data_IF_774496418363
#
_entry.id   IF_774496418363
#
_cell.length_a   1.000
_cell.length_b   1.000
_cell.length_c   1.000
_cell.angle_alpha   90.00
_cell.angle_beta   90.00
_cell.angle_gamma   90.00
#
_symmetry.space_group_name_H-M   'P 1'
#
loop_
_entity.id
_entity.type
_entity.pdbx_description
1 polymer ?
#
# COMPACT_ATOMS: atom_id res chain seq x y z
N UNK A 1 8.55 36.24 14.64
CA UNK A 1 6.96 35.69 13.42
C UNK A 1 6.37 34.45 14.16
N UNK A 2 5.43 34.78 14.96
CA UNK A 2 4.71 33.42 15.18
C UNK A 2 3.64 32.30 14.16
N UNK A 3 4.89 31.21 14.54
CA UNK A 3 3.60 30.01 13.67
C UNK A 3 2.74 29.71 14.62
N UNK A 4 1.56 30.43 13.51
CA UNK A 4 0.19 30.10 13.65
C UNK A 4 -0.09 28.70 13.50
N UNK A 5 -0.31 27.96 14.77
CA UNK A 5 -0.60 26.71 14.41
C UNK A 5 -2.14 26.09 13.51
N UNK A 6 -2.31 27.15 13.00
CA UNK A 6 -4.02 27.20 12.36
C UNK A 6 -4.67 26.72 10.81
N UNK A 7 -3.68 26.00 10.44
CA UNK A 7 -4.19 25.07 8.67
C UNK A 7 -3.30 23.75 9.56
N UNK A 8 -4.05 22.60 10.39
CA UNK A 8 -3.97 21.58 9.82
C UNK A 8 -4.41 20.86 8.34
N UNK A 9 -5.07 21.51 8.15
CA UNK A 9 -6.31 21.28 6.96
C UNK A 9 -4.83 20.60 5.42
N UNK A 10 -5.18 19.46 5.37
CA UNK A 10 -4.52 18.45 4.51
C UNK A 10 -4.97 19.24 2.93
N UNK A 11 -4.58 19.95 1.98
CA UNK A 11 -4.79 19.75 0.63
C UNK A 11 -3.57 19.16 -0.33
N UNK A 12 -4.32 18.32 -1.28
CA UNK A 12 -4.05 17.40 -1.97
C UNK A 12 -2.84 18.34 -3.15
N UNK A 13 -1.84 17.54 -3.24
CA UNK A 13 -0.53 17.85 -4.63
C UNK A 13 -1.61 17.11 -5.89
N UNK A 14 -1.54 18.06 -7.05
CA UNK A 14 -1.91 17.94 -8.15
C UNK A 14 -0.72 18.07 -9.03
N UNK A 15 -0.70 17.58 -10.46
CA UNK A 15 0.31 17.67 -11.48
C UNK A 15 -0.71 18.64 -12.45
N UNK A 16 -0.15 18.97 -13.53
CA UNK A 16 -0.10 20.26 -14.29
C UNK A 16 -1.23 19.82 -15.17
N UNK A 17 -1.85 19.11 -15.28
CA UNK A 17 -3.21 18.22 -15.62
C UNK A 17 -4.12 17.96 -15.14
N UNK A 18 -3.94 18.26 -13.46
CA UNK A 18 -5.06 18.37 -12.62
C UNK A 18 -5.39 17.20 -12.10
N UNK A 19 -4.78 15.94 -12.32
CA UNK A 19 -4.82 14.59 -11.72
C UNK A 19 -3.86 14.42 -10.57
N UNK A 20 -4.04 14.04 -9.50
CA UNK A 20 -3.46 13.64 -8.70
C UNK A 20 -2.16 13.42 -8.29
N UNK A 21 -1.12 13.90 -7.91
CA UNK A 21 0.15 14.22 -7.98
C UNK A 21 0.54 12.53 -7.17
N UNK A 22 1.45 11.84 -8.06
CA UNK A 22 1.83 10.54 -6.97
C UNK A 22 2.60 10.33 -5.81
N UNK A 23 2.82 11.45 -5.17
CA UNK A 23 2.90 11.04 -3.80
C UNK A 23 2.19 11.98 -2.83
N UNK A 24 1.84 11.81 -2.18
CA UNK A 24 1.27 12.61 -0.66
C UNK A 24 1.15 12.44 0.09
N UNK A 25 1.86 13.54 0.87
CA UNK A 25 2.37 13.45 2.25
C UNK A 25 1.35 14.06 3.17
N UNK A 26 1.13 13.71 4.60
CA UNK A 26 0.74 13.97 5.65
C UNK A 26 1.84 14.18 7.09
N UNK A 27 1.40 15.26 7.83
CA UNK A 27 2.28 15.40 9.42
C UNK A 27 2.85 16.08 9.18
N UNK A 28 4.33 15.83 10.65
CA UNK A 28 5.50 17.00 10.16
C UNK A 28 6.47 16.83 9.25
N UNK A 29 7.77 17.04 8.55
CA UNK A 29 8.71 16.65 7.53
C UNK A 29 9.91 16.04 8.58
N UNK A 30 9.62 15.99 9.98
CA UNK A 30 10.30 14.85 10.78
C UNK A 30 9.78 13.61 10.85
N UNK A 31 8.94 13.62 10.84
CA UNK A 31 8.22 12.44 10.97
C UNK A 31 6.66 11.91 10.53
N UNK A 32 6.80 12.46 9.64
CA UNK A 32 5.49 12.13 8.95
C UNK A 32 6.02 11.07 7.54
N UNK A 33 4.88 10.77 6.88
CA UNK A 33 4.51 9.96 5.77
C UNK A 33 4.32 10.73 4.42
N UNK A 34 4.99 10.06 3.66
CA UNK A 34 4.20 9.81 2.26
C UNK A 34 3.88 8.42 1.85
N UNK A 35 2.77 9.05 0.98
CA UNK A 35 2.28 7.44 0.21
C UNK A 35 1.84 7.65 -0.99
N UNK A 36 1.96 6.77 -1.77
CA UNK A 36 1.64 6.42 -3.34
C UNK A 36 0.25 6.78 -3.76
N UNK A 37 -0.22 7.28 -4.71
CA UNK A 37 -1.48 7.73 -5.17
C UNK A 37 -1.27 7.50 -6.39
N UNK A 38 -2.75 6.90 -7.08
CA UNK A 38 -3.19 6.51 -8.16
C UNK A 38 -3.59 8.07 -8.67
N UNK A 39 -3.90 8.45 -10.52
CA UNK A 39 -4.11 9.48 -10.76
C UNK A 39 -5.78 10.14 -10.45
N UNK A 40 -6.64 8.79 -10.20
CA UNK A 40 -7.64 9.05 -9.89
C UNK A 40 -8.15 9.26 -7.89
N UNK A 41 -6.81 9.37 -7.56
CA UNK A 41 -6.65 9.78 -5.92
C UNK A 41 -7.09 8.82 -4.70
N UNK A 42 -6.99 7.55 -5.35
CA UNK A 42 -6.84 6.33 -4.90
C UNK A 42 -5.46 6.03 -4.14
N UNK A 43 -5.34 5.84 -2.69
CA UNK A 43 -3.95 5.69 -2.47
C UNK A 43 -3.64 3.80 -2.57
N UNK A 44 -2.54 3.89 -3.38
CA UNK A 44 -2.35 2.64 -3.44
C UNK A 44 -0.74 2.19 -2.88
N UNK A 45 0.15 0.96 -3.17
CA UNK A 45 1.04 0.24 -2.24
C UNK A 45 1.99 1.37 -2.66
N UNK A 46 3.12 1.63 -1.84
CA UNK A 46 4.22 2.18 -1.50
C UNK A 46 3.89 3.47 -0.43
N UNK A 47 5.04 3.41 0.40
CA UNK A 47 5.34 5.18 1.21
C UNK A 47 6.42 5.13 1.62
N UNK A 48 6.67 6.16 2.33
CA UNK A 48 8.03 6.58 2.71
C UNK A 48 8.36 7.52 3.92
N UNK A 49 8.83 7.49 4.29
CA UNK A 49 9.08 8.65 5.38
C UNK A 49 9.40 9.88 4.96
N UNK A 50 8.77 10.91 5.25
CA UNK A 50 9.25 12.64 4.65
C UNK A 50 10.22 12.89 4.32
N UNK A 51 11.17 13.12 5.07
CA UNK A 51 12.72 13.25 5.24
C UNK A 51 13.42 12.23 3.85
N UNK A 52 12.96 11.15 3.80
CA UNK A 52 13.12 9.56 2.67
C UNK A 52 12.44 9.87 1.50
N UNK A 53 11.68 10.47 1.06
CA UNK A 53 10.82 10.58 0.21
C UNK A 53 10.88 11.29 -1.06
N UNK A 54 12.61 12.06 -1.31
CA UNK A 54 12.94 12.80 -2.07
C UNK A 54 13.38 11.64 -4.16
N UNK A 55 13.26 10.75 -3.96
CA UNK A 55 13.29 9.68 -4.51
C UNK A 55 11.99 9.06 -4.58
N UNK A 56 10.94 9.34 -3.95
CA UNK A 56 9.50 8.52 -4.24
C UNK A 56 9.25 8.92 -5.97
N UNK A 57 9.13 8.22 -6.78
CA UNK A 57 8.12 8.63 -7.81
C UNK A 57 6.76 7.59 -7.58
N UNK A 58 6.51 6.25 -7.23
CA UNK A 58 5.16 5.49 -7.31
C UNK A 58 5.41 4.95 -8.64
N UNK A 59 6.40 4.99 -9.94
CA UNK A 59 5.85 4.68 -11.37
C UNK A 59 5.49 3.15 -10.72
N UNK A 60 6.35 2.16 -10.26
CA UNK A 60 5.59 0.72 -10.29
C UNK A 60 4.65 0.55 -9.78
N UNK A 61 4.54 0.63 -8.46
CA UNK A 61 3.14 1.22 -7.81
C UNK A 61 1.75 1.80 -9.10
N UNK A 62 1.93 2.41 -9.45
CA UNK A 62 1.18 3.31 -10.69
C UNK A 62 0.67 2.30 -11.74
N UNK A 63 2.03 1.82 -12.35
CA UNK A 63 1.91 0.38 -13.33
C UNK A 63 0.87 -0.57 -13.18
N UNK A 64 1.30 -1.31 -11.77
CA UNK A 64 0.86 -2.20 -11.26
C UNK A 64 -1.08 -2.03 -11.14
N UNK A 65 -0.98 -0.64 -10.48
CA UNK A 65 -2.75 0.06 -10.60
C UNK A 65 -3.18 -0.43 -11.79
N UNK A 66 -2.67 0.29 -12.83
CA UNK A 66 -3.21 0.65 -14.35
C UNK A 66 -3.20 -1.10 -14.88
N UNK A 67 -2.59 -1.77 -14.27
CA UNK A 67 -2.40 -3.26 -15.07
C UNK A 67 -3.85 -4.24 -14.67
N UNK A 68 -3.69 -3.63 -13.13
CA UNK A 68 -4.87 -4.09 -12.28
C UNK A 68 -6.26 -3.84 -12.68
N UNK A 69 -6.04 -2.66 -12.94
CA UNK A 69 -7.47 -2.03 -13.10
C UNK A 69 -8.25 -2.26 -14.91
N UNK A 70 -6.94 -2.56 -15.79
CA UNK A 70 -7.40 -3.28 -17.33
C UNK A 70 -7.47 -5.01 -16.83
N UNK A 71 -7.58 -5.32 -15.68
CA UNK A 71 -7.99 -6.84 -15.23
C UNK A 71 -7.14 -7.96 -15.55
N UNK A 72 -6.26 -7.25 -15.50
CA UNK A 72 -4.92 -8.35 -15.26
C UNK A 72 -4.64 -8.72 -13.36
N UNK A 73 -5.41 -9.68 -13.01
CA UNK A 73 -4.94 -9.97 -11.83
C UNK A 73 -3.73 -10.78 -11.67
N UNK A 74 -3.10 -11.50 -12.71
CA UNK A 74 -1.70 -12.02 -12.39
C UNK A 74 -0.74 -10.95 -12.39
N UNK A 75 -0.49 -10.10 -12.40
CA UNK A 75 0.76 -8.87 -12.10
C UNK A 75 1.42 -9.45 -11.15
N UNK A 76 2.79 -9.91 -11.86
CA UNK A 76 3.76 -10.07 -11.09
C UNK A 76 5.20 -9.04 -10.81
N UNK A 77 4.78 -8.13 -11.32
CA UNK A 77 5.96 -6.73 -10.98
C UNK A 77 6.19 -6.65 -9.76
N UNK A 78 7.15 -6.30 -9.36
CA UNK A 78 8.18 -5.71 -7.99
C UNK A 78 8.18 -4.71 -8.08
N UNK A 79 7.61 -4.11 -6.90
CA UNK A 79 7.95 -2.54 -6.44
C UNK A 79 8.97 -2.65 -5.22
N UNK A 80 9.87 -1.47 -4.91
CA UNK A 80 10.04 -1.34 -3.49
C UNK A 80 9.22 -0.92 -2.74
N UNK A 81 9.42 -0.38 -1.01
CA UNK A 81 8.59 -0.17 -0.51
C UNK A 81 8.00 1.50 -0.52
N UNK A 82 8.86 1.98 -1.10
CA UNK A 82 8.68 3.68 -1.65
C UNK A 82 7.80 3.61 -2.87
N UNK A 83 7.51 2.50 -3.39
CA UNK A 83 6.72 1.91 -4.78
C UNK A 83 7.48 2.57 -5.89
N UNK A 84 9.08 2.79 -6.16
CA UNK A 84 9.35 2.72 -7.40
C UNK A 84 9.91 1.24 -7.87
N UNK A 85 10.09 1.03 -8.82
CA UNK A 85 10.86 -0.34 -9.46
C UNK A 85 11.73 -0.98 -8.65
N UNK A 86 11.48 -2.02 -8.04
CA UNK A 86 13.07 -2.69 -8.32
C UNK A 86 13.72 -2.74 -9.69
N UNK A 87 14.98 -3.07 -10.07
CA UNK A 87 15.37 -3.21 -10.71
C UNK A 87 15.51 -4.32 -11.66
N UNK A 88 15.10 -5.68 -11.42
CA UNK A 88 14.51 -6.57 -11.57
C UNK A 88 13.59 -6.89 -11.93
N UNK A 89 12.98 -6.86 -12.55
CA UNK A 89 11.21 -7.39 -13.14
C UNK A 89 11.01 -8.63 -14.14
N UNK A 90 9.70 -9.17 -13.60
CA UNK A 90 9.61 -10.09 -14.49
C UNK A 90 7.90 -10.20 -14.37
N UNK A 91 7.31 -10.14 -15.44
CA UNK A 91 6.15 -10.83 -15.76
C UNK A 91 5.58 -11.17 -16.96
N UNK A 92 4.60 -12.19 -17.32
CA UNK A 92 4.08 -13.04 -17.99
C UNK A 92 5.13 -14.32 -18.52
N UNK A 93 6.12 -14.43 -17.51
CA UNK A 93 7.13 -15.10 -18.10
C UNK A 93 8.65 -14.73 -18.87
N UNK A 94 8.50 -13.15 -18.53
CA UNK A 94 9.54 -12.49 -19.11
C UNK A 94 10.02 -11.56 -18.18
N UNK A 95 11.44 -11.62 -17.75
CA UNK A 95 12.31 -11.21 -17.07
C UNK A 95 13.32 -9.90 -17.58
N UNK A 96 13.20 -9.00 -17.45
CA UNK A 96 14.47 -7.71 -17.53
C UNK A 96 14.46 -6.73 -16.67
N UNK A 97 15.93 -6.04 -16.79
CA UNK A 97 15.95 -4.98 -15.92
C UNK A 97 15.86 -3.50 -16.15
N UNK A 98 15.20 -2.60 -15.61
CA UNK A 98 14.76 -1.19 -15.54
C UNK A 98 15.69 -0.20 -14.87
N UNK A 99 14.96 0.79 -15.05
CA UNK A 99 15.45 1.65 -14.37
C UNK A 99 14.10 2.39 -13.40
N UNK A 100 15.10 1.94 -11.75
CA UNK A 100 13.73 2.19 -11.02
C UNK A 100 12.78 3.21 -10.62
N UNK A 101 13.26 4.50 -11.29
CA UNK A 101 12.52 5.66 -11.07
C UNK A 101 11.36 5.92 -12.85
N UNK A 102 11.65 5.21 -13.54
CA UNK A 102 11.32 5.60 -14.78
C UNK A 102 10.37 3.92 -15.32
N UNK A 103 10.79 2.92 -14.86
CA UNK A 103 10.46 1.35 -15.42
C UNK A 103 10.51 1.55 -16.56
N UNK A 104 11.84 2.07 -17.62
CA UNK A 104 12.54 1.69 -18.22
C UNK A 104 13.55 0.52 -19.14
N UNK A 105 13.19 -0.62 -19.40
CA UNK A 105 14.23 -1.35 -19.50
C UNK A 105 15.79 -0.64 -20.04
N UNK A 106 16.21 -1.24 -19.30
CA UNK A 106 17.82 -1.02 -19.40
C UNK A 106 18.67 -2.11 -19.93
N UNK A 107 18.25 -3.29 -20.34
CA UNK A 107 18.03 -4.48 -21.17
C UNK A 107 17.23 -5.46 -21.75
N UNK A 108 17.67 -5.83 -22.24
CA UNK A 108 16.98 -7.08 -23.32
C UNK A 108 16.31 -7.99 -22.33
N UNK A 109 14.74 -8.43 -22.65
CA UNK A 109 14.06 -9.47 -21.96
C UNK A 109 14.87 -10.80 -22.16
N UNK A 110 14.77 -11.29 -21.15
CA UNK A 110 15.25 -13.00 -21.17
C UNK A 110 13.93 -13.79 -20.72
N UNK A 111 13.58 -14.96 -21.13
CA UNK A 111 12.46 -15.87 -20.27
C UNK A 111 13.10 -16.09 -18.84
N UNK A 112 11.81 -16.56 -18.08
CA UNK A 112 12.29 -16.35 -16.35
C UNK A 112 13.25 -17.39 -16.40
N UNK A 113 13.44 -18.41 -17.16
CA UNK A 113 14.51 -19.92 -16.70
C UNK A 113 15.89 -19.10 -16.83
N UNK A 114 15.89 -17.81 -17.46
CA UNK A 114 17.35 -17.24 -17.94
C UNK A 114 17.12 -16.13 -17.55
N UNK A 115 16.76 -15.77 -15.64
CA UNK A 115 16.69 -14.86 -15.02
C UNK A 115 18.41 -14.28 -14.74
N UNK A 116 19.00 -15.26 -14.51
CA UNK A 116 20.21 -15.31 -13.95
C UNK A 116 21.51 -14.28 -14.93
N UNK A 117 21.08 -15.04 -15.98
CA UNK A 117 21.49 -14.08 -16.66
C UNK A 117 21.33 -12.33 -17.05
N UNK A 118 20.63 -12.04 -17.00
CA UNK A 118 20.15 -10.53 -16.74
C UNK A 118 21.48 -9.67 -15.42
N UNK A 119 21.74 -8.83 -16.02
CA UNK A 119 22.90 -7.98 -15.25
C UNK A 119 22.57 -7.28 -14.14
N UNK A 120 21.34 -7.17 -14.17
CA UNK A 120 20.51 -6.70 -12.41
C UNK A 120 20.04 -7.99 -11.46
N UNK A 121 20.40 -8.90 -12.25
CA UNK A 121 19.85 -10.01 -11.18
C UNK A 121 20.52 -10.59 -9.99
N UNK A 122 20.30 -10.38 -8.43
CA UNK A 122 21.44 -10.11 -7.34
C UNK A 122 20.41 -11.41 -6.74
N UNK A 123 21.28 -13.24 -6.52
CA UNK A 123 21.11 -14.25 -6.28
C UNK A 123 20.34 -14.02 -4.66
N UNK A 124 21.16 -13.31 -3.80
CA UNK A 124 21.29 -13.02 -2.83
C UNK A 124 20.25 -12.35 -2.19
N UNK A 125 19.55 -11.48 -2.90
CA UNK A 125 18.14 -10.95 -2.95
C UNK A 125 17.07 -11.42 -3.33
N UNK A 126 16.91 -12.28 -4.66
CA UNK A 126 16.06 -12.64 -5.54
C UNK A 126 15.52 -14.29 -5.32
N UNK A 127 16.91 -14.89 -4.83
CA UNK A 127 17.09 -16.18 -4.52
C UNK A 127 17.32 -16.74 -5.95
N UNK A 128 16.73 -18.06 -6.07
CA UNK A 128 16.32 -19.01 -7.04
C UNK A 128 14.86 -18.72 -8.05
N UNK A 129 14.17 -18.44 -7.86
CA UNK A 129 12.73 -17.99 -7.95
C UNK A 129 12.31 -16.49 -7.82
N UNK A 130 12.02 -15.91 -8.64
CA UNK A 130 11.36 -14.58 -8.48
C UNK A 130 10.50 -14.37 -7.52
N UNK A 131 9.31 -14.87 -7.67
CA UNK A 131 8.03 -14.98 -6.91
C UNK A 131 8.41 -15.13 -5.66
N UNK A 132 8.12 -13.93 -4.43
CA UNK A 132 7.94 -14.01 -3.37
C UNK A 132 6.69 -15.57 -2.41
N UNK A 133 6.95 -15.62 -1.42
CA UNK A 133 5.94 -16.69 -0.14
C UNK A 133 4.32 -15.88 -1.21
N UNK A 134 4.30 -14.73 -0.78
CA UNK A 134 2.54 -14.58 -1.10
C UNK A 134 2.50 -14.38 -2.35
N UNK A 135 3.31 -14.16 -3.37
CA UNK A 135 2.97 -13.98 -4.92
C UNK A 135 2.59 -15.56 -5.42
N UNK A 136 3.14 -16.67 -5.06
CA UNK A 136 3.36 -17.89 -4.99
C UNK A 136 2.23 -18.63 -5.24
N UNK A 137 2.01 -18.29 -3.75
CA UNK A 137 0.47 -18.67 -3.08
C UNK A 137 -0.61 -18.31 -3.82
N UNK A 138 -0.51 -16.88 -4.57
CA UNK A 138 -1.72 -15.93 -5.12
C UNK A 138 -1.49 -15.94 -6.55
N UNK A 139 -0.38 -16.42 -7.19
CA UNK A 139 -0.38 -17.16 -8.79
C UNK A 139 -0.95 -18.65 -8.81
N UNK A 140 -0.11 -19.60 -7.88
CA UNK A 140 -0.90 -20.61 -7.82
C UNK A 140 -2.14 -21.30 -7.82
N UNK A 141 -2.66 -19.85 -7.32
CA UNK A 141 -4.42 -20.07 -6.64
C UNK A 141 -5.21 -19.61 -8.07
N UNK A 142 -4.47 -18.33 -8.33
CA UNK A 142 -5.61 -18.43 -10.10
C UNK A 142 -4.92 -19.24 -11.16
N UNK A 143 -4.02 -19.62 -11.14
CA UNK A 143 -4.29 -20.89 -12.12
C UNK A 143 -5.28 -22.39 -11.58
N UNK A 144 -5.46 -22.27 -10.29
CA UNK A 144 -6.04 -23.48 -10.02
C UNK A 144 -7.56 -22.90 -10.19
N UNK A 145 -7.89 -21.99 -9.87
CA UNK A 145 -9.56 -21.30 -10.19
C UNK A 145 -9.93 -20.76 -11.98
N UNK A 146 -8.98 -20.67 -12.34
CA UNK A 146 -9.08 -20.49 -13.76
C UNK A 146 -8.92 -22.28 -14.49
N UNK A 147 -8.42 -23.08 -14.14
CA UNK A 147 -8.06 -24.27 -14.58
C UNK A 147 -9.79 -25.20 -14.31
N UNK A 148 -9.89 -24.97 -12.94
CA UNK A 148 -11.26 -25.47 -12.25
C UNK A 148 -12.58 -24.44 -13.44
N UNK A 149 -12.48 -24.08 -13.64
CA UNK A 149 -13.51 -23.08 -14.48
C UNK A 149 -13.77 -23.21 -15.48
N UNK A 150 -12.50 -23.73 -16.75
CA UNK A 150 -12.28 -24.69 -17.84
C UNK A 150 -12.78 -25.85 -18.23
N UNK A 151 -12.87 -26.67 -16.61
CA UNK A 151 -13.08 -27.73 -16.26
C UNK A 151 -14.78 -27.45 -15.80
N UNK A 152 -15.55 -26.70 -16.07
CA UNK A 152 -16.52 -25.59 -15.90
C UNK A 152 -17.32 -25.75 -14.49
N UNK A 153 -16.47 -25.58 -13.47
CA UNK A 153 -16.60 -25.74 -12.00
C UNK A 153 -16.35 -24.17 -11.57
N UNK A 154 -17.39 -23.25 -11.37
CA UNK A 154 -17.64 -21.78 -11.30
C UNK A 154 -17.85 -21.37 -9.91
N UNK A 155 -17.44 -22.12 -8.90
CA UNK A 155 -17.64 -21.89 -7.39
C UNK A 155 -16.56 -22.72 -6.78
N UNK A 156 -15.48 -22.63 -6.87
CA UNK A 156 -14.53 -23.20 -6.31
C UNK A 156 -14.15 -21.85 -5.04
N UNK A 157 -13.99 -22.11 -3.96
CA UNK A 157 -13.71 -21.52 -2.99
C UNK A 157 -12.91 -22.11 -2.14
N UNK A 158 -11.55 -21.47 -2.56
CA UNK A 158 -10.15 -21.22 -2.32
C UNK A 158 -9.38 -20.38 -1.39
N UNK A 159 -8.65 -20.04 -0.29
CA UNK A 159 -8.75 -19.18 0.91
C UNK A 159 -8.10 -17.91 -0.12
N UNK A 160 -8.07 -16.80 0.07
CA UNK A 160 -8.05 -15.59 -0.73
C UNK A 160 -6.06 -15.32 -0.26
N UNK A 161 -5.60 -15.20 -0.80
CA UNK A 161 -4.04 -14.60 -0.41
C UNK A 161 -3.87 -13.10 -1.77
N UNK A 162 -4.16 -12.40 -0.65
CA UNK A 162 -3.72 -11.17 -0.94
C UNK A 162 -2.22 -10.64 -1.04
N UNK A 163 -1.37 -10.03 -2.15
CA UNK A 163 -0.19 -9.62 -1.78
C UNK A 163 0.00 -8.03 -2.09
N UNK A 164 1.13 -7.29 -1.72
CA UNK A 164 1.34 -6.04 -1.63
C UNK A 164 2.50 -5.77 -3.10
N UNK A 165 3.10 -4.34 -3.41
CA UNK A 165 3.24 -4.34 -4.27
C UNK A 165 4.83 -4.59 -4.62
N UNK A 166 5.46 -5.05 -3.29
CA UNK A 166 6.59 -5.48 -3.01
C UNK A 166 6.56 -7.15 -2.75
N UNK A 167 5.19 -7.75 -2.99
CA UNK A 167 5.23 -9.45 -3.18
C UNK A 167 4.91 -9.82 -1.54
N UNK A 168 4.77 -8.49 -0.29
CA UNK A 168 4.54 -9.06 1.48
C UNK A 168 3.23 -8.95 0.81
N UNK A 169 2.45 -9.75 2.15
CA UNK A 169 1.50 -9.91 2.75
C UNK A 169 0.57 -8.68 2.75
N UNK A 170 -0.67 -8.43 1.85
CA UNK A 170 -1.93 -7.54 2.27
C UNK A 170 -2.25 -7.38 3.64
N UNK A 171 -3.05 -6.04 3.51
CA UNK A 171 -3.18 -5.57 4.89
C UNK A 171 -4.25 -6.32 5.98
N UNK A 172 -4.70 -7.19 4.93
CA UNK A 172 -5.80 -8.18 5.83
C UNK A 172 -5.65 -9.31 5.36
N UNK A 173 -6.54 -9.86 6.24
CA UNK A 173 -6.97 -11.78 5.72
C UNK A 173 -8.06 -12.22 6.34
N UNK A 174 -8.79 -12.98 6.12
CA UNK A 174 -9.92 -13.89 6.33
C UNK A 174 -9.81 -14.41 6.77
N UNK A 175 -10.59 -15.02 7.73
CA UNK A 175 -10.43 -16.26 9.01
C UNK A 175 -12.21 -16.44 9.41
N UNK A 176 -12.67 -17.26 8.42
CA UNK A 176 -14.19 -17.60 8.88
C UNK A 176 -14.92 -16.32 8.80
N UNK A 177 -15.39 -15.76 9.62
CA UNK A 177 -16.20 -14.85 9.29
C UNK A 177 -15.73 -13.67 10.81
N UNK A 178 -14.62 -13.45 10.72
CA UNK A 178 -13.45 -11.91 10.85
C UNK A 178 -11.98 -11.98 10.19
N UNK A 179 -12.55 -10.81 9.55
CA UNK A 179 -11.23 -9.92 9.35
C UNK A 179 -9.74 -9.39 9.96
N UNK A 180 -8.50 -9.85 9.82
CA UNK A 180 -7.78 -9.39 10.50
C UNK A 180 -6.97 -8.28 9.71
N UNK A 181 -5.93 -7.51 10.31
CA UNK A 181 -5.45 -6.53 9.96
C UNK A 181 -3.71 -7.39 9.73
N UNK A 182 -3.15 -6.97 9.31
CA UNK A 182 -1.77 -7.82 9.01
C UNK A 182 -0.65 -6.75 8.75
N UNK A 183 0.58 -7.29 9.30
CA UNK A 183 1.73 -6.77 8.94
C UNK A 183 2.30 -7.21 7.55
N UNK A 184 3.67 -7.27 7.27
CA UNK A 184 3.75 -7.60 5.74
C UNK A 184 4.56 -8.72 5.75
N UNK A 185 4.91 -9.15 6.86
CA UNK A 185 5.22 -10.83 6.99
C UNK A 185 3.69 -12.06 7.45
N UNK A 186 2.36 -10.95 7.30
CA UNK A 186 1.82 -12.12 7.57
C UNK A 186 1.11 -12.22 9.01
N UNK A 187 1.92 -11.63 9.66
CA UNK A 187 1.68 -11.70 11.00
C UNK A 187 0.45 -10.61 10.98
N UNK A 188 -0.25 -11.10 12.53
CA UNK A 188 -1.77 -10.25 12.88
C UNK A 188 -1.09 -8.76 14.02
N UNK A 189 -1.68 -7.56 12.91
CA UNK A 189 -1.09 -6.78 13.93
C UNK A 189 -2.22 -6.27 15.10
N UNK A 190 -1.77 -6.44 16.48
CA UNK A 190 -2.00 -6.07 17.90
C UNK A 190 -3.17 -6.97 17.58
N UNK A 191 -4.31 -6.10 18.49
CA UNK A 191 -5.94 -6.98 18.71
C UNK A 191 -6.93 -5.91 17.27
N UNK A 192 -6.45 -5.63 16.18
CA UNK A 192 -7.19 -5.28 15.17
C UNK A 192 -7.81 -5.63 14.75
N UNK A 193 -9.50 -6.13 14.24
CA UNK A 193 -10.11 -6.99 13.73
C UNK A 193 -11.71 -6.63 13.65
N UNK A 194 -12.42 -6.91 13.05
CA UNK A 194 -13.75 -6.82 12.90
C UNK A 194 -14.36 -7.87 12.01
N UNK A 195 -16.08 -8.08 11.98
CA UNK A 195 -16.60 -8.91 11.55
C UNK A 195 -16.74 -8.77 9.64
N UNK A 196 -16.66 -10.06 9.02
CA UNK A 196 -16.91 -9.94 7.78
C UNK A 196 -17.46 -8.71 7.33
N UNK A 197 -19.10 -8.16 7.82
CA UNK A 197 -20.03 -7.37 7.30
C UNK A 197 -19.49 -6.25 6.75
N UNK A 198 -18.25 -5.79 7.43
CA UNK A 198 -17.58 -4.55 7.28
C UNK A 198 -16.44 -4.74 6.41
N UNK A 199 -16.05 -5.76 5.59
CA UNK A 199 -14.96 -5.92 4.36
C UNK A 199 -14.77 -4.72 3.75
N UNK A 200 -15.72 -4.32 3.44
CA UNK A 200 -15.93 -3.30 2.37
C UNK A 200 -15.38 -1.78 2.68
N UNK A 201 -15.55 -1.60 3.88
CA UNK A 201 -14.81 -0.25 4.64
C UNK A 201 -13.24 -0.62 5.34
N UNK A 202 -13.25 -1.72 5.59
CA UNK A 202 -11.49 -2.45 6.20
C UNK A 202 -10.58 -1.89 5.04
N UNK A 203 -9.47 -0.93 5.60
CA UNK A 203 -7.87 -1.05 5.00
C UNK A 203 -6.72 -1.04 6.18
N UNK A 204 -7.16 -0.74 7.37
CA UNK A 204 -5.99 -0.93 8.13
C UNK A 204 -5.08 -0.53 8.16
N UNK A 205 -5.36 1.21 7.56
CA UNK A 205 -4.46 1.82 7.24
C UNK A 205 -3.43 2.30 8.90
N UNK A 206 -4.44 2.71 9.66
CA UNK A 206 -3.99 3.05 10.76
C UNK A 206 -3.38 2.20 11.95
N UNK A 207 -4.12 0.75 11.50
CA UNK A 207 -3.41 0.28 12.18
C UNK A 207 -1.32 0.17 11.98
N UNK A 208 -1.59 -0.53 10.43
CA UNK A 208 0.09 -0.67 9.75
C UNK A 208 0.88 1.20 10.01
N UNK A 209 0.21 1.99 10.51
CA UNK A 209 1.00 2.80 10.44
C UNK A 209 1.39 2.98 12.17
N UNK A 210 0.70 2.90 12.90
CA UNK A 210 0.56 2.37 14.42
C UNK A 210 1.90 1.70 14.67
N UNK A 211 2.48 0.29 13.63
CA UNK A 211 3.19 -0.60 13.61
C UNK A 211 4.53 0.39 13.30
N UNK A 212 4.42 0.73 12.22
CA UNK A 212 5.66 1.32 11.85
C UNK A 212 6.07 2.16 12.71
N UNK A 213 5.25 3.30 13.00
CA UNK A 213 5.65 4.51 14.12
C UNK A 213 6.54 3.47 15.49
N UNK A 214 5.79 2.37 15.98
CA UNK A 214 6.37 1.88 17.37
C UNK A 214 7.99 0.90 16.45
N UNK A 215 8.16 0.87 15.50
CA UNK A 215 9.21 -0.03 15.19
C UNK A 215 9.97 1.26 14.52
N UNK A 216 9.69 1.96 14.96
CA UNK A 216 10.61 3.08 14.15
C UNK A 216 10.95 4.12 15.94
N UNK A 217 10.62 3.61 16.93
CA UNK A 217 10.76 4.03 18.40
C UNK A 217 10.30 5.30 18.24
N UNK A 218 9.18 5.80 17.45
CA UNK A 218 8.26 6.96 17.44
C UNK A 218 7.08 7.23 17.62
N UNK A 219 6.47 8.02 18.55
CA UNK A 219 5.08 8.23 19.28
C UNK A 219 4.03 8.45 17.76
N UNK A 220 3.65 7.73 17.99
CA UNK A 220 2.38 8.11 17.13
C UNK A 220 1.04 8.79 17.76
N UNK A 221 0.79 9.55 16.98
CA UNK A 221 -0.40 10.62 17.92
C UNK A 221 -1.71 10.40 16.75
N UNK A 222 -2.15 9.70 15.92
CA UNK A 222 -3.47 9.57 15.47
C UNK A 222 -3.99 8.07 16.46
N UNK A 223 -5.69 7.98 16.42
CA UNK A 223 -6.31 7.12 17.04
C UNK A 223 -6.94 6.35 16.25
N UNK A 224 -6.67 5.00 16.14
CA UNK A 224 -7.26 3.96 15.84
C UNK A 224 -8.78 3.77 15.87
N UNK A 225 -9.62 3.14 15.02
CA UNK A 225 -10.43 1.91 15.40
C UNK A 225 -10.17 0.76 15.27
N UNK A 226 -11.11 -0.24 16.10
CA UNK A 226 -10.70 -1.56 16.60
C UNK A 226 -10.99 -2.40 14.72
N UNK A 227 -11.17 -2.17 13.74
CA UNK A 227 -10.67 -2.50 13.12
C UNK A 227 -9.40 -2.18 12.00
N UNK A 228 -8.87 -1.73 12.45
CA UNK A 228 -7.47 -0.95 11.99
C UNK A 228 -7.50 0.50 10.99
N UNK A 229 -8.62 1.14 11.17
CA UNK A 229 -9.10 2.37 10.15
C UNK A 229 -8.74 3.16 10.98
N UNK A 230 -8.11 4.22 10.38
CA UNK A 230 -8.06 5.73 11.01
C UNK A 230 -9.79 6.01 11.63
N UNK A 231 -9.59 6.50 13.13
CA UNK A 231 -10.84 7.08 13.46
C UNK A 231 -11.10 8.65 13.27
N UNK A 232 -12.30 8.80 12.38
CA UNK A 232 -12.62 9.95 11.87
C UNK A 232 -11.93 11.10 12.95
N UNK A 233 -12.74 11.13 13.97
CA UNK A 233 -12.50 11.94 15.14
C UNK A 233 -10.96 12.16 15.48
N UNK A 234 -10.37 12.81 15.60
CA UNK A 234 -8.79 12.97 16.15
C UNK A 234 -9.25 14.23 17.03
N UNK A 235 -8.00 14.29 17.74
CA UNK A 235 -7.53 15.18 18.99
C UNK A 235 -5.98 15.26 18.82
N UNK A 236 -5.85 17.22 18.97
CA UNK A 236 -4.57 17.00 19.23
C UNK A 236 -4.20 18.06 20.09
N UNK A 237 -4.06 18.48 21.54
CA UNK A 237 -3.70 18.94 22.56
C UNK A 237 -5.00 18.91 23.20
N UNK A 238 -6.11 18.47 22.88
CA UNK A 238 -7.47 19.05 23.03
C UNK A 238 -8.50 19.45 21.97
N UNK A 239 -7.39 20.21 20.97
CA UNK A 239 -8.35 20.32 19.88
C UNK A 239 -9.14 19.18 18.94
N UNK A 240 -10.03 19.21 19.01
CA UNK A 240 -10.76 18.53 17.68
C UNK A 240 -10.34 18.38 16.50
N UNK A 241 -10.33 17.64 15.59
CA UNK A 241 -10.25 17.82 14.35
C UNK A 241 -10.32 16.00 13.50
N UNK A 242 -11.12 16.49 12.21
CA UNK A 242 -11.56 15.21 10.94
C UNK A 242 -10.27 14.87 10.44
N UNK A 243 -10.21 13.66 10.27
CA UNK A 243 -9.30 12.80 9.23
C UNK A 243 -10.18 11.83 8.17
N UNK A 244 -9.55 11.65 7.12
CA UNK A 244 -9.93 10.86 6.00
C UNK A 244 -9.44 9.02 6.60
N UNK A 245 -10.03 8.21 5.70
CA UNK A 245 -9.88 6.79 5.30
C UNK A 245 -7.82 6.82 5.52
N UNK A 246 -7.01 7.64 5.36
CA UNK A 246 -6.02 7.33 5.27
C UNK A 246 -5.19 8.50 5.97
N UNK A 247 -5.82 8.87 7.15
CA UNK A 247 -5.45 10.07 7.85
C UNK A 247 -4.98 11.27 7.68
N UNK A 248 -5.42 11.97 7.16
CA UNK A 248 -5.32 13.37 6.08
C UNK A 248 -6.19 13.75 6.58
N UNK A 249 -5.68 15.42 7.60
CA UNK A 249 -6.87 16.19 8.05
C UNK A 249 -7.46 17.01 6.88
N UNK A 250 -9.22 17.05 7.10
CA UNK A 250 -9.88 17.06 6.94
C UNK A 250 -10.70 18.32 7.09
N UNK A 251 -10.49 19.11 8.31
CA UNK A 251 -10.88 20.20 8.87
C UNK A 251 -9.79 20.76 9.27
N UNK A 252 -9.71 22.29 9.83
CA UNK A 252 -8.96 22.84 10.85
C UNK A 252 -9.00 22.03 12.44
N UNK A 253 -8.42 22.11 12.98
CA UNK A 253 -8.24 22.66 14.42
C UNK A 253 -9.88 23.13 14.63
N UNK A 254 -10.92 22.58 15.35
CA UNK A 254 -11.96 22.60 16.14
C UNK A 254 -11.78 23.49 17.33
N UNK A 255 -12.47 23.87 18.29
CA UNK A 255 -12.71 24.58 19.80
C UNK A 255 -12.71 23.56 20.66
N UNK A 256 -11.36 23.90 21.83
CA UNK A 256 -11.19 22.96 23.34
C UNK A 256 -12.45 22.47 23.52
N UNK A 257 -12.46 21.27 24.00
CA UNK A 257 -13.97 20.30 24.18
C UNK A 257 -15.43 20.50 23.50
N UNK A 258 -14.88 20.88 22.24
CA UNK A 258 -16.08 20.59 21.40
C UNK A 258 -15.83 19.44 20.63
N UNK A 259 -17.00 18.54 19.85
CA UNK A 259 -17.15 17.60 19.20
C UNK A 259 -17.57 17.57 18.02
N UNK A 260 -16.92 17.56 16.71
CA UNK A 260 -16.86 17.40 15.33
C UNK A 260 -17.60 16.26 15.18
N UNK A 261 -18.43 16.61 14.08
CA UNK A 261 -19.06 15.86 13.03
C UNK A 261 -18.33 15.53 12.02
N UNK A 262 -17.23 14.18 11.99
CA UNK A 262 -16.98 14.31 10.91
C UNK A 262 -17.33 13.62 9.56
N UNK A 263 -17.39 13.76 8.42
CA UNK A 263 -18.06 13.17 7.39
C UNK A 263 -17.17 11.99 6.95
N UNK A 264 -17.88 10.40 6.92
CA UNK A 264 -17.23 9.61 6.34
C UNK A 264 -16.97 9.36 4.81
#
# INVERSE_FOLDING_TARGET
MSYRWSDNLWKPSCDEDGTWSAVQCKGEQLHGRCFCYNTNGSRIFGWSWWHSAGNMTCACSRRRDTLKNQGRENVTLHCSEDGNYEKLQCDSGLCWCVDPQTGEPTERAYPESMMTHLSCYDKDKIGSQYLRLCESMHIARLEVIDKLERHGRLYAHIDTVNCDGDGSYAYYSLNGSIVYCLWKNGMRIDLYQTPLSSILTVNCNCARDSYIYRQANLTFSLQCQSNGNYKPEQTSNGYPFCVDSDGYATTTLGSFGETLICKE
#
